data_IF_820084746663
#
_entry.id   IF_820084746663
#
_cell.length_a   1.000
_cell.length_b   1.000
_cell.length_c   1.000
_cell.angle_alpha   90.00
_cell.angle_beta   90.00
_cell.angle_gamma   90.00
#
_symmetry.space_group_name_H-M   'P 1'
#
loop_
_entity.id
_entity.type
_entity.pdbx_description
1 polymer ?
#
# COMPACT_ATOMS: atom_id res chain seq x y z
N UNK A 1 36.19 13.30 -19.20
CA UNK A 1 35.87 12.00 -19.46
C UNK A 1 36.97 11.06 -18.66
N UNK A 2 35.63 10.13 -17.22
CA UNK A 2 36.35 9.78 -16.24
C UNK A 2 37.28 8.70 -17.10
N UNK A 3 38.10 8.35 -16.73
CA UNK A 3 38.94 7.01 -17.02
C UNK A 3 38.76 5.54 -16.57
N UNK A 4 37.52 5.72 -16.90
CA UNK A 4 37.15 4.14 -16.59
C UNK A 4 37.99 2.76 -17.32
N UNK A 5 38.81 3.21 -18.61
CA UNK A 5 39.58 2.20 -18.71
C UNK A 5 40.40 1.48 -18.21
N UNK A 6 41.09 2.59 -17.70
CA UNK A 6 42.36 2.26 -16.81
C UNK A 6 41.97 1.18 -15.29
N UNK A 7 40.11 1.10 -15.11
CA UNK A 7 40.14 0.79 -13.91
C UNK A 7 40.17 -0.39 -13.70
N UNK A 8 40.53 -1.25 -12.72
CA UNK A 8 40.49 -3.05 -12.38
C UNK A 8 38.85 -3.29 -12.29
N UNK A 9 38.44 -4.26 -12.78
CA UNK A 9 37.06 -5.06 -12.53
C UNK A 9 36.64 -4.85 -11.54
N UNK A 10 37.47 -5.18 -10.06
CA UNK A 10 36.78 -4.50 -8.99
C UNK A 10 37.07 -2.96 -8.70
N UNK A 11 37.39 -2.20 -9.14
CA UNK A 11 37.29 -0.76 -9.42
C UNK A 11 35.72 -0.43 -9.24
N UNK A 12 35.90 -0.99 -10.77
CA UNK A 12 34.74 -0.62 -11.40
C UNK A 12 33.44 -0.99 -10.77
N UNK A 13 33.16 -2.07 -10.08
CA UNK A 13 31.88 -2.29 -9.11
C UNK A 13 32.01 -1.45 -8.22
N UNK A 14 33.29 -1.24 -7.54
CA UNK A 14 32.88 -0.49 -6.43
C UNK A 14 32.46 0.94 -6.59
N UNK A 15 33.13 1.84 -8.02
CA UNK A 15 32.38 2.88 -8.51
C UNK A 15 30.79 2.57 -8.56
N UNK A 16 30.62 1.51 -9.20
CA UNK A 16 29.19 1.17 -9.63
C UNK A 16 28.32 1.70 -8.58
N UNK A 17 28.41 0.87 -7.27
CA UNK A 17 28.43 0.83 -5.84
C UNK A 17 27.92 2.47 -5.83
N UNK A 18 29.12 3.24 -5.49
CA UNK A 18 29.15 4.57 -5.28
C UNK A 18 28.08 5.18 -6.04
N UNK A 19 28.26 5.53 -7.48
CA UNK A 19 27.38 5.95 -7.96
C UNK A 19 26.08 6.02 -7.61
N UNK A 20 25.69 4.46 -7.62
CA UNK A 20 24.14 3.99 -7.19
C UNK A 20 23.85 4.85 -5.60
N UNK A 21 24.84 4.87 -4.73
CA UNK A 21 24.33 5.62 -3.56
C UNK A 21 24.19 7.07 -3.90
N UNK A 22 25.12 7.53 -4.29
CA UNK A 22 25.37 8.83 -4.82
C UNK A 22 23.42 9.24 -5.27
N UNK A 23 23.52 8.20 -6.12
CA UNK A 23 21.82 8.43 -6.69
C UNK A 23 21.13 8.61 -5.63
N UNK A 24 21.08 7.55 -5.05
CA UNK A 24 20.28 7.40 -3.97
C UNK A 24 19.89 8.78 -3.55
N UNK A 25 20.99 9.20 -2.75
CA UNK A 25 21.09 10.61 -1.66
C UNK A 25 20.78 11.51 -2.44
N UNK A 26 21.21 11.36 -3.54
CA UNK A 26 21.00 12.64 -4.48
C UNK A 26 19.22 12.71 -4.94
N UNK A 27 18.46 11.91 -4.64
CA UNK A 27 16.77 11.62 -4.86
C UNK A 27 16.37 12.18 -3.77
N UNK A 28 16.88 11.46 -2.37
CA UNK A 28 16.53 11.84 -0.87
C UNK A 28 16.66 13.07 -0.61
N UNK A 29 17.86 13.73 -1.21
CA UNK A 29 17.57 15.26 -0.97
C UNK A 29 16.36 15.91 -1.88
N UNK A 30 16.72 15.74 -2.81
CA UNK A 30 15.44 16.13 -3.48
C UNK A 30 14.13 16.15 -3.40
N UNK A 31 13.79 14.82 -3.28
CA UNK A 31 12.73 15.13 -2.15
C UNK A 31 12.63 15.37 -1.02
N UNK A 32 13.20 15.84 -0.04
CA UNK A 32 13.18 16.65 1.23
C UNK A 32 12.92 17.72 0.30
N UNK A 33 13.77 18.56 -0.13
CA UNK A 33 13.35 19.67 -0.79
C UNK A 33 12.23 20.22 -1.44
N UNK A 34 11.80 18.88 -2.39
CA UNK A 34 10.50 19.19 -2.23
C UNK A 34 9.16 19.16 -1.67
N UNK A 35 9.71 18.47 -0.67
CA UNK A 35 8.51 18.32 0.79
C UNK A 35 8.57 19.80 1.57
N UNK A 36 9.80 20.25 1.70
CA UNK A 36 9.79 21.50 2.22
C UNK A 36 8.97 22.67 1.61
N UNK A 37 9.56 22.69 0.34
CA UNK A 37 8.80 23.85 -0.67
C UNK A 37 7.48 23.55 -0.58
N UNK A 38 6.65 22.31 -0.48
CA UNK A 38 5.44 21.94 -0.46
C UNK A 38 4.87 22.52 1.21
N UNK A 39 5.26 22.33 2.14
CA UNK A 39 5.21 22.14 3.18
C UNK A 39 5.14 24.01 3.61
N UNK A 40 5.87 24.90 2.91
CA UNK A 40 6.25 26.05 3.21
C UNK A 40 4.89 26.76 2.26
N UNK A 41 4.84 26.53 1.32
CA UNK A 41 3.63 26.91 0.74
C UNK A 41 2.35 26.74 1.24
N UNK A 42 2.00 25.42 1.99
CA UNK A 42 0.89 25.32 2.52
C UNK A 42 0.95 25.88 4.10
N UNK A 43 1.91 26.23 4.52
CA UNK A 43 2.17 27.03 5.84
C UNK A 43 1.57 28.56 5.19
N UNK A 44 2.15 29.31 4.20
CA UNK A 44 1.58 30.59 3.92
C UNK A 44 0.19 30.66 3.90
N UNK A 45 -0.39 29.87 3.75
CA UNK A 45 -2.11 29.31 3.29
C UNK A 45 -2.97 29.23 4.34
N UNK A 46 -2.06 29.02 5.76
CA UNK A 46 -2.59 28.62 7.23
C UNK A 46 -3.07 27.24 7.16
N UNK A 47 -2.25 26.42 6.13
CA UNK A 47 -2.10 24.74 5.96
C UNK A 47 -1.27 24.53 7.21
N UNK A 48 -1.27 23.29 8.18
CA UNK A 48 -0.47 22.47 8.54
C UNK A 48 0.06 21.21 7.94
N UNK A 49 0.91 20.82 8.19
CA UNK A 49 1.63 19.38 7.98
C UNK A 49 0.25 18.22 8.06
N UNK A 50 -0.90 18.10 9.10
CA UNK A 50 -1.71 17.39 9.37
C UNK A 50 -3.18 17.56 7.84
N UNK A 51 -3.12 19.15 7.65
CA UNK A 51 -3.68 18.90 6.64
C UNK A 51 -3.66 18.29 5.22
N UNK A 52 -2.29 18.62 4.80
CA UNK A 52 -1.88 17.67 3.90
C UNK A 52 -1.94 16.55 3.77
N UNK A 53 -1.95 15.56 4.83
CA UNK A 53 -2.28 14.39 5.06
C UNK A 53 -3.54 13.98 5.23
N UNK A 54 -4.72 14.88 5.50
CA UNK A 54 -5.80 14.77 5.28
C UNK A 54 -6.55 14.43 3.82
N UNK A 55 -5.76 15.22 3.09
CA UNK A 55 -5.33 14.80 1.51
C UNK A 55 -5.37 13.68 0.86
N UNK A 56 -3.84 13.14 1.49
CA UNK A 56 -3.69 12.14 1.27
C UNK A 56 -4.43 10.91 2.17
N UNK A 57 -5.08 10.92 2.85
CA UNK A 57 -6.23 9.91 3.51
C UNK A 57 -7.75 10.14 2.37
N UNK A 58 -7.38 9.26 1.46
CA UNK A 58 -8.41 8.42 0.33
C UNK A 58 -8.84 7.70 2.19
N UNK A 59 -10.15 7.99 2.29
CA UNK A 59 -11.11 7.60 3.22
C UNK A 59 -11.25 6.16 2.83
N UNK A 60 -10.35 5.07 3.50
CA UNK A 60 -9.93 3.79 3.56
C UNK A 60 -11.30 3.32 4.03
N UNK A 61 -12.28 3.01 2.41
CA UNK A 61 -13.23 1.91 2.54
C UNK A 61 -13.16 1.22 3.54
N UNK A 62 -13.80 1.38 4.66
CA UNK A 62 -13.38 0.01 5.55
C UNK A 62 -14.74 -1.18 5.07
N UNK A 63 -13.33 -2.52 5.07
CA UNK A 63 -14.26 -3.09 4.37
C UNK A 63 -15.17 -3.90 5.27
N UNK A 64 -16.72 -3.94 4.02
CA UNK A 64 -17.59 -4.24 4.82
C UNK A 64 -18.22 -5.55 5.59
N UNK A 65 -18.34 -5.55 6.65
CA UNK A 65 -18.41 -6.58 7.82
C UNK A 65 -19.06 -7.71 7.40
N UNK A 66 -18.27 -8.46 7.30
CA UNK A 66 -18.61 -10.09 7.36
C UNK A 66 -20.27 -9.85 7.97
N UNK A 67 -21.16 -10.85 7.06
CA UNK A 67 -22.95 -10.94 7.06
C UNK A 67 -22.85 -12.60 7.52
N UNK A 68 -22.20 -12.72 6.88
CA UNK A 68 -22.22 -14.57 6.94
C UNK A 68 -20.66 -15.38 7.19
N UNK A 69 -21.27 -16.62 8.26
CA UNK A 69 -19.86 -16.93 8.88
C UNK A 69 -20.54 -19.09 9.03
N UNK A 70 -19.45 -19.64 8.13
CA UNK A 70 -19.37 -20.87 7.43
C UNK A 70 -19.74 -21.57 9.11
N UNK A 71 -20.76 -22.17 9.26
CA UNK A 71 -21.10 -23.21 10.70
C UNK A 71 -20.01 -24.31 10.43
N UNK A 72 -19.28 -25.00 9.44
CA UNK A 72 -18.30 -25.75 9.62
C UNK A 72 -17.40 -25.31 9.99
N UNK A 73 -16.87 -23.96 9.70
CA UNK A 73 -15.54 -23.20 9.75
C UNK A 73 -15.48 -21.56 9.68
N UNK A 74 -15.90 -21.24 11.40
CA UNK A 74 -15.78 -19.67 11.96
C UNK A 74 -15.30 -18.86 10.93
N UNK A 75 -13.57 -19.61 10.59
CA UNK A 75 -12.73 -18.68 10.22
C UNK A 75 -13.31 -17.94 8.84
N UNK A 76 -14.14 -18.66 8.26
CA UNK A 76 -14.86 -18.54 6.99
C UNK A 76 -15.69 -17.07 6.90
N UNK A 77 -15.78 -16.35 6.43
CA UNK A 77 -16.69 -15.17 6.44
C UNK A 77 -17.17 -14.35 5.55
N UNK A 78 -18.18 -14.34 5.48
CA UNK A 78 -18.76 -14.13 3.28
C UNK A 78 -19.72 -12.52 3.70
N UNK A 79 -19.17 -11.36 3.09
CA UNK A 79 -19.97 -10.12 3.67
C UNK A 79 -21.10 -10.09 2.93
N UNK A 80 -21.98 -10.49 2.39
CA UNK A 80 -22.53 -10.54 1.61
C UNK A 80 -22.44 -10.04 0.06
N UNK A 81 -21.12 -9.62 -0.29
CA UNK A 81 -21.11 -8.59 -1.56
C UNK A 81 -20.09 -9.51 -2.45
N UNK A 82 -20.25 -9.29 -3.63
CA UNK A 82 -19.21 -10.04 -4.65
C UNK A 82 -19.43 -11.78 -4.77
N UNK A 83 -18.50 -12.77 -5.18
CA UNK A 83 -18.69 -14.21 -5.75
C UNK A 83 -19.44 -14.78 -4.20
N UNK A 84 -20.16 -15.69 -4.08
CA UNK A 84 -20.63 -16.53 -3.08
C UNK A 84 -19.35 -17.23 -2.94
N UNK A 85 -18.86 -17.87 -1.66
CA UNK A 85 -17.75 -18.66 -1.20
C UNK A 85 -18.88 -20.16 -1.15
N UNK A 86 -17.82 -21.35 -1.87
CA UNK A 86 -18.33 -22.62 -2.20
C UNK A 86 -19.10 -23.35 -0.75
N UNK A 87 -18.46 -22.85 0.21
CA UNK A 87 -19.90 -23.10 1.20
C UNK A 87 -21.04 -22.78 0.89
N UNK A 88 -21.42 -21.82 1.03
CA UNK A 88 -23.04 -20.85 0.99
C UNK A 88 -23.59 -22.05 -0.33
N UNK A 89 -22.45 -22.09 -1.06
CA UNK A 89 -23.61 -22.73 -3.12
C UNK A 89 -23.52 -24.15 -2.03
N UNK A 90 -22.80 -24.67 -1.80
CA UNK A 90 -22.63 -26.30 -0.61
C UNK A 90 -24.19 -26.25 0.04
N UNK A 91 -23.91 -25.69 1.53
CA UNK A 91 -25.58 -25.23 1.98
C UNK A 91 -26.72 -25.05 1.47
N UNK A 92 -26.90 -23.92 0.56
CA UNK A 92 -27.86 -23.65 -0.29
C UNK A 92 -28.58 -24.80 -1.24
N UNK A 93 -27.49 -25.76 -1.64
CA UNK A 93 -27.55 -27.16 -2.87
C UNK A 93 -27.93 -28.51 -1.83
N UNK A 94 -27.61 -28.31 -0.01
CA UNK A 94 -28.63 -28.96 1.16
C UNK A 94 -30.04 -28.39 1.27
N UNK A 95 -30.13 -27.30 0.93
CA UNK A 95 -31.72 -27.15 1.31
C UNK A 95 -31.94 -26.12 2.54
N UNK A 96 -30.38 -25.61 3.13
CA UNK A 96 -30.47 -24.15 4.04
C UNK A 96 -30.30 -23.12 3.62
N UNK A 97 -30.91 -22.05 3.92
CA UNK A 97 -31.07 -21.07 3.85
C UNK A 97 -29.79 -19.79 3.58
N UNK A 98 -29.57 -19.02 3.45
CA UNK A 98 -28.35 -18.24 3.91
C UNK A 98 -28.62 -17.27 5.10
N UNK A 99 -29.76 -17.59 5.78
CA UNK A 99 -30.33 -16.69 7.21
C UNK A 99 -29.89 -17.58 7.89
N UNK A 100 -29.53 -18.67 7.92
CA UNK A 100 -28.88 -20.03 8.77
C UNK A 100 -27.50 -19.80 9.14
N UNK A 101 -26.88 -19.39 7.99
CA UNK A 101 -25.32 -18.61 8.07
C UNK A 101 -25.23 -17.29 8.51
N UNK A 102 -26.00 -16.48 8.52
CA UNK A 102 -26.24 -15.32 8.61
C UNK A 102 -25.21 -15.38 10.57
N UNK A 103 -24.26 -14.24 10.69
CA UNK A 103 -23.72 -13.84 12.42
C UNK A 103 -24.10 -12.69 12.53
#
# INVERSE_FOLDING_TARGET
MMELESLSLKELKQLQKDVEAAITQFKDREKRKALAEVEAFARERGLTASDLTELSSKRSRKSAAPKYANPADASQTWTGRGRRPRWIEAALSQGKSLEDMAI
#
